data_IF_317500766210
#
_entry.id   IF_317500766210
#
_cell.length_a   1.000
_cell.length_b   1.000
_cell.length_c   1.000
_cell.angle_alpha   90.00
_cell.angle_beta   90.00
_cell.angle_gamma   90.00
#
_symmetry.space_group_name_H-M   'P 1'
#
loop_
_entity.id
_entity.type
_entity.pdbx_description
1 polymer ?
#
# COMPACT_ATOMS: atom_id res chain seq x y z
N UNK A 1 21.77 13.02 12.86
CA UNK A 1 20.82 12.72 13.65
C UNK A 1 19.00 12.66 12.63
N UNK A 2 18.49 12.17 12.89
CA UNK A 2 17.19 12.08 12.19
C UNK A 2 16.34 13.36 12.88
N UNK A 3 15.77 13.73 11.76
CA UNK A 3 14.66 15.15 12.11
C UNK A 3 13.41 14.49 11.61
N UNK A 4 12.31 15.08 12.04
CA UNK A 4 11.06 14.77 11.88
C UNK A 4 10.41 15.13 10.24
N UNK A 5 11.33 16.48 9.72
CA UNK A 5 10.90 15.93 8.47
C UNK A 5 11.30 15.12 7.63
N UNK A 6 12.14 14.19 7.88
CA UNK A 6 13.12 13.21 7.35
C UNK A 6 12.12 11.76 7.24
N UNK A 7 11.35 11.73 8.75
CA UNK A 7 10.66 10.53 8.99
C UNK A 7 9.28 10.89 7.78
N UNK A 8 9.08 11.97 8.12
CA UNK A 8 7.43 12.25 7.69
C UNK A 8 7.48 11.97 6.21
N UNK A 9 8.55 12.27 5.17
CA UNK A 9 8.59 12.74 4.07
C UNK A 9 8.67 11.05 3.86
N UNK A 10 9.44 10.29 4.21
CA UNK A 10 9.69 9.03 4.46
C UNK A 10 8.52 7.81 4.34
N UNK A 11 7.73 8.45 5.33
CA UNK A 11 5.91 7.71 5.55
C UNK A 11 4.92 8.36 4.14
N UNK A 12 5.59 9.70 4.42
CA UNK A 12 4.48 10.26 2.97
C UNK A 12 4.69 9.46 1.16
N UNK A 13 6.59 9.20 1.32
CA UNK A 13 6.67 8.16 0.01
C UNK A 13 6.45 6.98 0.17
N UNK A 14 6.17 6.13 1.24
CA UNK A 14 5.92 4.79 1.68
C UNK A 14 4.06 4.58 1.39
N UNK A 15 2.95 5.73 1.30
CA UNK A 15 2.40 6.15 1.54
C UNK A 15 1.44 6.06 -0.27
N UNK A 16 2.63 6.88 -0.68
CA UNK A 16 2.77 6.91 -2.11
C UNK A 16 2.52 5.85 -2.95
N UNK A 17 3.31 4.72 -2.65
CA UNK A 17 3.95 3.66 -3.00
C UNK A 17 2.72 2.85 -2.76
N UNK A 18 2.36 2.46 -1.64
CA UNK A 18 1.61 1.59 -0.90
C UNK A 18 0.04 1.90 -2.41
N UNK A 19 -0.12 3.32 -2.70
CA UNK A 19 -1.67 3.95 -3.28
C UNK A 19 -1.43 3.16 -4.57
N UNK A 20 0.02 3.35 -5.02
CA UNK A 20 0.30 2.95 -6.37
C UNK A 20 -0.16 1.49 -6.48
N UNK A 21 0.89 0.56 -5.52
CA UNK A 21 0.70 -0.72 -5.95
C UNK A 21 -0.97 -1.19 -5.76
N UNK A 22 -1.60 -0.41 -4.82
CA UNK A 22 -2.81 -1.07 -4.88
C UNK A 22 -4.11 -0.85 -6.10
N UNK A 23 -3.32 0.43 -7.00
CA UNK A 23 -4.10 0.50 -8.11
C UNK A 23 -3.53 -0.05 -9.26
N UNK A 24 -2.12 -0.85 -9.43
CA UNK A 24 -1.73 -1.84 -9.75
C UNK A 24 -2.47 -3.44 -9.56
N UNK A 25 -2.78 -3.80 -8.61
CA UNK A 25 -3.21 -4.81 -8.05
C UNK A 25 -4.83 -5.14 -8.37
N UNK A 26 -5.44 -3.89 -8.23
CA UNK A 26 -6.67 -3.73 -8.48
C UNK A 26 -6.88 -3.71 -10.58
N UNK A 27 -5.97 -2.98 -10.53
CA UNK A 27 -6.14 -3.26 -12.34
C UNK A 27 -5.84 -5.04 -12.94
N UNK A 28 -4.66 -5.80 -11.76
CA UNK A 28 -4.60 -6.67 -12.34
C UNK A 28 -5.61 -7.57 -12.04
N UNK A 29 -6.28 -7.36 -10.67
CA UNK A 29 -7.58 -8.47 -10.11
C UNK A 29 -8.30 -7.87 -11.42
N UNK A 30 -9.13 -7.20 -11.77
CA UNK A 30 -9.92 -7.36 -13.01
C UNK A 30 -9.83 -8.04 -14.40
N UNK A 31 -8.34 -7.31 -14.56
CA UNK A 31 -8.18 -8.20 -15.87
C UNK A 31 -7.82 -9.55 -15.93
N UNK A 32 -7.42 -10.43 -14.74
CA UNK A 32 -7.23 -11.59 -14.41
C UNK A 32 -8.37 -12.75 -14.36
N UNK A 33 -8.01 -13.47 -15.49
CA UNK A 33 -9.21 -14.88 -15.51
C UNK A 33 -9.19 -16.02 -14.73
N UNK A 34 -7.89 -16.41 -14.21
CA UNK A 34 -7.53 -17.43 -13.46
C UNK A 34 -7.97 -17.47 -12.26
N UNK A 35 -8.89 -18.73 -11.32
CA UNK A 35 -9.64 -17.69 -10.37
C UNK A 35 -8.47 -17.96 -8.80
N UNK A 36 -7.25 -18.97 -8.94
CA UNK A 36 -6.11 -18.77 -7.77
C UNK A 36 -5.09 -17.74 -8.31
N UNK A 37 -4.76 -17.20 -9.33
CA UNK A 37 -4.41 -16.04 -9.55
C UNK A 37 -5.38 -14.49 -8.96
N UNK A 38 -6.61 -15.06 -9.12
CA UNK A 38 -7.33 -13.65 -8.39
C UNK A 38 -7.47 -13.94 -7.02
N UNK A 39 -7.62 -15.07 -6.67
CA UNK A 39 -7.56 -15.26 -4.94
C UNK A 39 -5.97 -14.73 -4.17
N UNK A 40 -4.83 -15.02 -4.86
CA UNK A 40 -3.84 -14.27 -4.59
C UNK A 40 -3.60 -13.33 -4.87
N UNK A 41 -3.71 -12.52 -6.05
CA UNK A 41 -4.30 -10.94 -6.06
C UNK A 41 -5.25 -10.30 -5.27
N UNK A 42 -6.41 -10.74 -4.49
CA UNK A 42 -7.17 -10.60 -3.96
C UNK A 42 -6.28 -10.15 -2.08
N UNK A 43 -5.49 -11.25 -2.17
CA UNK A 43 -4.99 -11.33 -0.76
C UNK A 43 -3.84 -10.52 -0.68
N UNK A 44 -2.96 -10.15 -1.53
CA UNK A 44 -2.33 -9.08 -2.02
C UNK A 44 -2.69 -8.10 -1.40
N UNK A 45 -3.79 -7.42 -2.15
CA UNK A 45 -4.45 -6.23 -2.45
C UNK A 45 -4.83 -5.85 -0.47
N UNK A 46 -5.30 -6.77 0.19
CA UNK A 46 -5.84 -6.96 1.58
C UNK A 46 -4.75 -6.63 2.16
N UNK A 47 -3.92 -7.18 2.14
CA UNK A 47 -2.11 -6.86 2.85
C UNK A 47 -1.74 -5.54 2.73
N UNK A 48 -1.47 -4.99 1.61
CA UNK A 48 -1.23 -3.76 1.24
C UNK A 48 -2.25 -2.99 1.65
N UNK A 49 -3.80 -2.73 1.85
CA UNK A 49 -4.69 -1.93 2.24
C UNK A 49 -4.11 -1.92 3.83
N UNK A 50 -3.77 -2.24 4.55
CA UNK A 50 -3.22 -3.10 5.62
C UNK A 50 -2.28 -2.12 6.05
N UNK A 51 -1.34 -2.09 5.09
CA UNK A 51 0.28 -1.51 5.34
C UNK A 51 -0.11 -0.03 4.88
N UNK A 52 -0.89 0.26 4.23
CA UNK A 52 -1.53 2.10 4.21
C UNK A 52 -2.16 2.51 5.17
N UNK A 53 -3.07 1.44 6.00
CA UNK A 53 -3.83 2.23 7.05
C UNK A 53 -2.94 2.60 7.87
N UNK A 54 -1.62 1.45 8.16
CA UNK A 54 -0.62 1.81 9.34
C UNK A 54 0.35 2.90 9.21
N UNK A 55 0.26 2.89 8.23
CA UNK A 55 1.20 4.13 7.58
C UNK A 55 0.55 5.01 7.76
N UNK A 56 -0.24 5.73 7.43
CA UNK A 56 -1.43 6.94 7.89
C UNK A 56 -1.52 7.06 9.18
N UNK A 57 -1.47 5.93 9.76
CA UNK A 57 -1.92 6.63 11.26
C UNK A 57 -0.70 6.57 11.85
N UNK A 58 0.77 6.38 11.32
CA UNK A 58 2.05 6.28 12.16
C UNK A 58 2.45 8.10 11.85
N UNK A 59 1.49 8.70 10.31
CA UNK A 59 1.98 9.66 9.68
C UNK A 59 1.08 10.72 10.56
N UNK A 60 -0.02 10.75 10.87
CA UNK A 60 -0.90 11.17 11.95
C UNK A 60 0.08 11.55 13.48
N UNK A 61 0.72 10.45 13.86
CA UNK A 61 1.53 10.93 14.87
C UNK A 61 2.79 11.85 15.21
N UNK A 62 2.88 12.05 13.60
CA UNK A 62 4.30 13.29 13.27
C UNK A 62 3.64 14.52 13.53
#
# INVERSE_FOLDING_TARGET
AQNIHSDKQALELGIESEKRSIEMLQGLLEKERKLDVKVIFSHLLVEEKKHLSLLEDLKKQL
#
